data_IF_603358608769
#
_entry.id   IF_603358608769
#
_cell.length_a   1.000
_cell.length_b   1.000
_cell.length_c   1.000
_cell.angle_alpha   90.00
_cell.angle_beta   90.00
_cell.angle_gamma   90.00
#
_symmetry.space_group_name_H-M   'P 1'
#
loop_
_entity.id
_entity.type
_entity.pdbx_description
1 polymer ?
#
# COMPACT_ATOMS: atom_id res chain seq x y z
N UNK A 1 -14.63 21.09 4.60
CA UNK A 1 -14.24 20.00 4.81
C UNK A 1 -12.82 19.76 4.24
N UNK A 2 -11.68 19.85 5.08
CA UNK A 2 -10.31 19.60 4.44
C UNK A 2 -10.30 18.63 3.12
N UNK A 3 -9.68 18.81 2.49
CA UNK A 3 -9.90 17.96 1.15
C UNK A 3 -9.05 17.19 1.63
N UNK A 4 -8.88 15.70 1.06
CA UNK A 4 -7.96 14.82 1.45
C UNK A 4 -7.88 13.32 0.45
N UNK A 5 -6.99 13.50 -0.16
CA UNK A 5 -6.81 12.57 -1.43
C UNK A 5 -6.76 11.42 -1.09
N UNK A 6 -7.21 10.32 -1.87
CA UNK A 6 -6.81 8.88 -1.01
C UNK A 6 -6.94 7.93 -2.40
N UNK A 7 -6.22 7.12 -2.19
CA UNK A 7 -6.41 5.80 -3.36
C UNK A 7 -7.30 4.77 -2.93
N UNK A 8 -8.39 3.81 -3.95
CA UNK A 8 -9.25 3.09 -4.13
C UNK A 8 -8.19 1.57 -4.37
N UNK A 9 -8.35 0.67 -4.38
CA UNK A 9 -7.71 -0.56 -4.15
C UNK A 9 -9.14 -1.73 -4.49
N UNK A 10 -9.41 -2.25 -5.71
CA UNK A 10 -10.55 -3.62 -5.75
C UNK A 10 -9.40 -4.66 -5.42
N UNK A 11 -9.45 -5.24 -4.31
CA UNK A 11 -8.62 -6.86 -4.30
C UNK A 11 -9.34 -7.69 -5.08
N UNK A 12 -10.88 -7.65 -5.12
CA UNK A 12 -11.36 -9.07 -6.30
C UNK A 12 -11.17 -9.17 -7.28
N UNK A 13 -10.55 -7.94 -8.15
CA UNK A 13 -10.08 -7.79 -9.44
C UNK A 13 -8.77 -7.65 -9.47
N UNK A 14 -7.79 -7.47 -8.61
CA UNK A 14 -6.25 -7.68 -8.38
C UNK A 14 -5.87 -8.63 -8.76
N UNK A 15 -4.81 -8.95 -10.19
CA UNK A 15 -4.28 -10.15 -10.81
C UNK A 15 -3.05 -10.31 -10.40
N UNK A 16 -2.35 -9.54 -9.59
CA UNK A 16 -1.50 -9.79 -8.80
C UNK A 16 -0.23 -9.55 -10.45
N UNK A 17 -0.74 -8.60 -11.07
CA UNK A 17 0.16 -8.56 -12.62
C UNK A 17 1.69 -7.75 -12.07
N UNK A 18 1.50 -6.43 -11.20
CA UNK A 18 2.64 -6.05 -10.84
C UNK A 18 3.00 -4.67 -11.94
N UNK A 19 2.31 -4.59 -12.56
CA UNK A 19 2.08 -3.14 -13.87
C UNK A 19 1.74 -1.87 -13.37
N UNK A 20 1.55 -1.66 -11.56
CA UNK A 20 1.36 -0.91 -11.35
C UNK A 20 2.71 -0.31 -10.31
N UNK A 21 3.36 -1.50 -9.93
CA UNK A 21 5.24 -1.54 -9.42
C UNK A 21 5.99 -1.10 -10.45
N UNK A 22 5.97 -1.62 -11.47
CA UNK A 22 6.96 -1.13 -12.76
C UNK A 22 6.35 0.03 -13.35
N UNK A 23 5.34 0.47 -13.66
CA UNK A 23 4.76 1.69 -13.76
C UNK A 23 5.23 2.80 -12.44
N UNK A 24 5.16 2.30 -10.75
CA UNK A 24 5.41 4.12 -10.32
C UNK A 24 7.26 3.79 -9.93
N UNK A 25 7.57 2.57 -10.57
CA UNK A 25 9.62 2.82 -10.32
C UNK A 25 10.10 3.03 -11.76
N UNK A 26 9.39 2.99 -12.93
CA UNK A 26 9.93 3.85 -14.15
C UNK A 26 9.67 5.00 -14.45
N UNK A 27 8.30 5.36 -13.66
CA UNK A 27 8.02 6.74 -13.69
C UNK A 27 8.90 7.35 -12.53
N UNK A 28 9.47 7.06 -11.55
CA UNK A 28 10.06 7.83 -10.39
C UNK A 28 11.49 7.53 -10.43
N UNK A 29 11.71 6.75 -11.24
CA UNK A 29 13.63 6.39 -11.90
C UNK A 29 14.21 5.58 -10.19
N UNK A 30 12.67 5.00 -9.87
CA UNK A 30 13.81 4.60 -8.30
C UNK A 30 14.75 3.64 -8.66
N UNK A 31 15.73 3.34 -7.45
CA UNK A 31 17.16 2.18 -7.72
C UNK A 31 16.30 1.20 -7.39
N UNK A 32 17.27 -0.40 -7.59
CA UNK A 32 16.93 -1.16 -7.11
C UNK A 32 17.07 -1.38 -5.81
N UNK A 33 15.67 -2.13 -5.01
CA UNK A 33 16.13 -2.11 -3.44
C UNK A 33 14.92 -1.13 -3.40
N UNK A 34 14.58 -0.47 -4.08
CA UNK A 34 13.01 0.77 -3.61
C UNK A 34 12.27 0.47 -4.08
N UNK A 35 10.80 0.21 -3.57
CA UNK A 35 9.65 -0.10 -4.07
C UNK A 35 8.69 0.96 -3.22
N UNK A 36 8.18 2.08 -3.72
CA UNK A 36 7.34 2.56 -3.66
C UNK A 36 5.79 2.58 -3.42
N UNK A 37 5.25 1.82 -4.73
CA UNK A 37 4.46 0.76 -4.44
C UNK A 37 4.88 -0.84 -4.97
N UNK A 38 4.32 -1.78 -3.94
CA UNK A 38 4.41 -3.12 -3.51
C UNK A 38 2.80 -3.71 -3.75
N UNK A 39 2.97 -4.96 -4.74
CA UNK A 39 1.89 -5.99 -4.45
C UNK A 39 1.99 -6.89 -3.20
N UNK A 40 0.97 -6.97 -2.70
CA UNK A 40 1.85 -8.10 -1.71
C UNK A 40 0.93 -9.06 -1.78
N UNK A 41 1.19 -10.01 -1.56
CA UNK A 41 0.20 -11.76 -1.68
C UNK A 41 0.50 -12.05 -0.09
N UNK A 42 -1.39 -12.37 0.10
CA UNK A 42 -1.49 -12.68 1.22
C UNK A 42 -2.15 -13.91 0.39
N UNK A 43 -1.68 -15.01 1.90
CA UNK A 43 -2.19 -16.51 1.31
C UNK A 43 -2.29 -17.17 2.66
N UNK A 44 -3.30 -18.71 2.40
CA UNK A 44 -2.90 -19.54 4.22
C UNK A 44 -3.71 -20.65 3.43
N UNK A 45 -3.98 -21.47 4.75
CA UNK A 45 -4.44 -22.96 4.09
C UNK A 45 -3.33 -23.86 4.57
N UNK A 46 -4.11 -24.56 4.29
CA UNK A 46 -3.11 -26.22 4.86
C UNK A 46 -3.61 -27.59 3.74
N UNK A 47 -2.60 -28.55 3.76
CA UNK A 47 -2.76 -29.48 3.11
C UNK A 47 -3.39 -30.76 4.43
N UNK A 48 -4.10 -31.68 4.83
CA UNK A 48 -4.31 -32.46 5.39
C UNK A 48 -4.57 -34.11 4.59
N UNK A 49 -3.86 -34.75 5.06
CA UNK A 49 -3.81 -36.13 5.00
C UNK A 49 -5.36 -36.67 4.64
N UNK A 50 -5.61 -37.80 3.48
CA UNK A 50 -6.94 -38.69 3.57
C UNK A 50 -6.66 -39.96 4.20
N UNK A 51 -7.90 -39.57 5.35
CA UNK A 51 -8.05 -40.56 6.24
C UNK A 51 -7.90 -41.86 5.55
N UNK A 52 -8.88 -42.02 4.49
CA UNK A 52 -9.26 -43.73 3.96
C UNK A 52 -7.87 -44.31 2.78
N UNK A 53 -6.51 -43.31 2.49
CA UNK A 53 -6.20 -43.33 1.44
C UNK A 53 -4.61 -42.60 1.87
N UNK A 54 -4.04 -43.47 2.45
CA UNK A 54 -2.52 -43.49 2.52
C UNK A 54 -1.44 -43.13 1.21
N UNK A 55 -1.05 -41.09 1.68
CA UNK A 55 -0.18 -40.67 0.85
C UNK A 55 -0.61 -39.81 -0.05
N UNK A 56 -2.40 -40.23 0.00
CA UNK A 56 -3.18 -39.01 -0.67
C UNK A 56 -3.50 -37.88 0.76
N UNK A 57 -3.47 -36.15 -0.49
CA UNK A 57 -3.68 -35.02 0.86
C UNK A 57 -4.35 -34.21 -0.23
N UNK A 58 -5.09 -33.60 0.60
CA UNK A 58 -6.60 -32.57 0.46
C UNK A 58 -6.29 -30.91 0.62
N UNK A 59 -6.53 -30.04 -0.45
CA UNK A 59 -6.25 -28.52 0.58
C UNK A 59 -7.11 -28.63 1.26
N UNK A 60 -7.18 -27.93 2.53
CA UNK A 60 -7.73 -27.25 3.41
C UNK A 60 -8.00 -25.66 3.37
N UNK A 61 -9.06 -25.14 3.52
CA UNK A 61 -9.15 -23.44 3.99
C UNK A 61 -8.16 -22.83 2.74
N UNK A 62 -7.70 -23.48 1.80
CA UNK A 62 -6.69 -22.68 0.69
C UNK A 62 -7.46 -21.56 -0.10
N UNK A 63 -6.48 -19.89 0.38
CA UNK A 63 -7.09 -19.01 0.00
C UNK A 63 -6.13 -18.46 -0.25
N UNK A 64 -5.80 -17.30 -1.49
CA UNK A 64 -4.84 -16.00 -1.73
C UNK A 64 -5.41 -15.02 -2.01
N UNK A 65 -4.88 -13.85 -2.28
CA UNK A 65 -5.27 -12.69 -2.77
C UNK A 65 -3.94 -11.65 -2.58
N UNK A 66 -4.35 -10.82 -3.69
CA UNK A 66 -3.14 -9.50 -3.68
C UNK A 66 -3.49 -8.41 -3.12
N UNK A 67 -2.66 -7.72 -2.26
CA UNK A 67 -3.11 -5.99 -2.01
C UNK A 67 -2.04 -5.37 -2.59
N UNK A 68 -2.27 -3.90 -3.55
CA UNK A 68 -1.63 -3.24 -4.01
C UNK A 68 -1.43 -1.80 -3.15
N UNK A 69 0.10 -2.13 -2.09
CA UNK A 69 -0.02 -0.86 -1.43
C UNK A 69 0.92 -0.26 -1.45
N UNK A 70 0.66 1.16 -1.37
CA UNK A 70 1.63 2.11 -1.35
C UNK A 70 1.93 3.02 0.16
N UNK A 71 2.39 3.99 -0.13
CA UNK A 71 2.12 5.34 1.02
C UNK A 71 0.38 5.34 1.14
N UNK A 72 0.07 5.76 2.13
CA UNK A 72 -1.42 5.46 2.86
C UNK A 72 -1.75 7.19 2.52
N UNK A 73 -0.81 8.26 2.50
CA UNK A 73 -0.85 9.61 2.95
C UNK A 73 -1.93 9.46 3.98
N UNK A 74 -1.92 9.65 4.88
CA UNK A 74 -2.30 8.89 6.25
C UNK A 74 -2.65 10.27 7.02
N UNK A 75 -4.53 10.52 7.11
CA UNK A 75 -4.88 11.63 8.04
C UNK A 75 -4.70 12.12 9.06
N UNK A 76 -4.19 10.88 9.98
CA UNK A 76 -2.88 11.52 11.50
C UNK A 76 -1.34 10.43 10.99
N UNK A 77 -0.34 11.06 10.06
CA UNK A 77 0.51 10.52 9.36
C UNK A 77 1.73 10.64 10.52
N UNK A 78 1.79 9.18 11.24
CA UNK A 78 2.93 9.25 12.68
C UNK A 78 4.32 9.19 11.74
N UNK A 79 4.61 9.23 10.69
CA UNK A 79 6.16 9.40 9.68
C UNK A 79 6.17 10.78 9.63
N UNK A 80 5.08 12.05 9.69
CA UNK A 80 5.14 13.42 9.89
C UNK A 80 5.71 14.00 11.22
N UNK A 81 4.93 12.97 12.12
CA UNK A 81 5.02 13.58 14.31
C UNK A 81 5.91 12.81 14.19
N UNK A 82 6.89 12.03 13.63
CA UNK A 82 8.12 11.10 14.36
C UNK A 82 9.28 12.27 13.51
N UNK A 83 8.86 12.76 12.62
CA UNK A 83 10.45 13.22 12.00
C UNK A 83 10.89 14.94 12.59
N UNK A 84 12.00 14.50 13.07
CA UNK A 84 12.82 15.50 14.25
C UNK A 84 13.18 16.65 13.29
N UNK A 85 13.30 16.94 11.89
CA UNK A 85 13.77 17.92 11.43
C UNK A 85 12.49 18.63 11.13
N UNK A 86 11.23 18.43 11.02
CA UNK A 86 9.77 18.44 10.40
C UNK A 86 10.34 18.76 9.00
N UNK A 87 10.58 17.74 8.15
CA UNK A 87 11.16 17.42 6.75
C UNK A 87 9.84 16.59 5.97
N UNK A 88 9.08 16.20 6.77
CA UNK A 88 7.93 15.43 6.58
C UNK A 88 7.13 16.30 6.38
N UNK A 89 5.82 16.89 5.70
CA UNK A 89 4.43 17.80 5.17
C UNK A 89 3.28 17.06 4.50
N UNK A 90 2.17 17.76 5.50
CA UNK A 90 0.81 17.27 4.73
C UNK A 90 0.57 18.55 4.22
N UNK A 91 0.40 18.29 2.59
CA UNK A 91 -0.23 19.73 1.92
C UNK A 91 -1.86 19.67 2.15
N UNK A 92 -2.50 20.91 1.35
CA UNK A 92 -3.79 21.15 1.69
C UNK A 92 -4.79 20.09 1.14
N UNK A 93 -4.34 19.46 0.35
CA UNK A 93 -5.07 18.10 -0.59
C UNK A 93 -4.89 16.79 0.33
N UNK A 94 -3.84 16.99 1.46
CA UNK A 94 -3.89 15.70 2.10
C UNK A 94 -2.78 14.83 2.03
N UNK A 95 -2.44 15.46 0.65
CA UNK A 95 -0.47 14.71 0.20
C UNK A 95 0.18 14.74 1.35
N UNK A 96 0.89 13.63 1.84
CA UNK A 96 2.15 13.51 2.75
C UNK A 96 3.35 13.66 1.88
N UNK A 97 4.18 14.59 1.68
CA UNK A 97 5.81 14.54 1.09
C UNK A 97 6.71 14.45 2.36
N UNK A 98 7.49 14.41 1.74
CA UNK A 98 8.72 14.44 2.51
C UNK A 98 9.88 15.31 1.52
N UNK A 99 10.44 16.69 2.10
CA UNK A 99 11.09 17.37 2.00
C UNK A 99 13.13 17.26 1.69
N UNK A 100 13.36 16.24 0.85
CA UNK A 100 14.55 15.69 0.49
C UNK A 100 15.69 16.80 1.31
N UNK A 101 15.48 17.83 1.08
CA UNK A 101 16.73 18.96 1.51
C UNK A 101 16.95 19.07 2.88
N UNK A 102 16.17 19.04 3.83
CA UNK A 102 15.61 18.76 5.02
C UNK A 102 15.76 17.30 5.44
N UNK A 103 16.31 16.39 4.99
CA UNK A 103 16.08 15.17 5.56
C UNK A 103 17.32 15.11 5.79
N UNK A 104 17.73 14.06 7.45
CA UNK A 104 18.80 13.89 7.66
C UNK A 104 19.41 12.61 7.42
N UNK A 105 18.38 11.56 6.68
CA UNK A 105 18.37 10.61 6.84
C UNK A 105 18.49 9.56 7.73
N UNK A 106 17.84 10.17 9.52
CA UNK A 106 17.95 9.70 10.52
C UNK A 106 16.79 8.06 10.68
N UNK A 107 16.17 7.55 9.64
CA UNK A 107 14.95 6.44 9.41
C UNK A 107 13.79 6.58 10.52
N UNK A 108 13.69 7.35 10.88
CA UNK A 108 12.43 7.52 11.88
C UNK A 108 11.08 7.35 11.36
N UNK A 109 11.07 7.98 10.21
CA UNK A 109 9.57 7.55 9.09
C UNK A 109 9.63 6.27 9.22
N UNK A 110 10.83 5.73 9.01
CA UNK A 110 10.63 3.94 8.47
C UNK A 110 9.95 3.28 9.57
N UNK A 111 10.41 3.67 10.75
CA UNK A 111 10.20 2.62 12.04
C UNK A 111 8.43 2.96 12.42
N UNK A 112 8.23 4.16 12.45
CA UNK A 112 7.01 4.92 12.69
C UNK A 112 6.18 4.67 11.73
N UNK A 113 5.82 3.95 10.40
CA UNK A 113 5.64 3.67 9.39
C UNK A 113 4.98 2.17 9.44
N UNK A 114 3.00 2.07 9.97
CA UNK A 114 3.35 0.86 10.12
C UNK A 114 2.48 0.13 8.81
N UNK A 115 2.75 1.21 7.82
CA UNK A 115 3.23 0.07 6.01
C UNK A 115 4.55 -0.02 5.70
N UNK A 116 5.70 0.22 6.71
CA UNK A 116 6.82 0.21 6.00
C UNK A 116 6.90 1.46 4.44
N UNK A 117 6.08 2.39 4.28
CA UNK A 117 6.13 3.05 3.48
C UNK A 117 7.05 3.91 2.95
N UNK A 118 7.82 4.64 3.93
CA UNK A 118 8.96 5.69 3.85
C UNK A 118 10.26 4.15 3.57
N UNK A 119 11.31 4.26 2.30
CA UNK A 119 12.30 3.65 2.30
C UNK A 119 13.85 4.65 2.38
N UNK A 120 14.54 4.14 2.30
CA UNK A 120 16.16 4.76 2.28
C UNK A 120 16.86 4.45 1.57
N UNK A 121 17.39 5.33 0.39
CA UNK A 121 17.97 5.53 -0.21
C UNK A 121 19.21 5.71 0.52
N UNK A 122 19.98 4.91 0.11
CA UNK A 122 21.44 4.43 0.51
C UNK A 122 22.51 5.31 -0.52
N UNK A 123 22.02 5.28 -1.72
CA UNK A 123 23.52 6.31 -2.78
C UNK A 123 22.73 8.35 -2.33
N UNK A 124 21.80 8.95 -2.28
CA UNK A 124 21.08 9.88 -2.38
C UNK A 124 21.29 10.61 -0.04
N UNK A 125 21.40 9.04 0.38
CA UNK A 125 21.55 9.17 1.62
C UNK A 125 20.28 9.96 2.58
N UNK A 126 19.39 9.55 1.76
CA UNK A 126 17.20 10.63 2.41
C UNK A 126 16.59 9.53 2.33
N UNK A 127 15.46 9.70 3.11
CA UNK A 127 14.41 8.69 3.13
C UNK A 127 13.24 9.21 1.73
N UNK A 128 12.96 8.44 1.22
CA UNK A 128 12.19 7.83 -0.08
C UNK A 128 10.48 8.04 0.07
N UNK A 129 9.58 8.29 -0.52
CA UNK A 129 8.48 7.49 -0.47
C UNK A 129 7.30 7.52 -1.60
N UNK A 130 6.29 6.72 -2.05
CA UNK A 130 5.05 7.30 -2.48
C UNK A 130 4.86 8.86 -2.40
N UNK A 131 4.89 9.77 -3.26
CA UNK A 131 4.03 11.17 -3.38
C UNK A 131 2.93 11.47 -3.99
N UNK A 132 1.92 10.06 -4.18
CA UNK A 132 1.00 10.41 -4.72
C UNK A 132 0.92 10.51 -6.12
N UNK A 133 2.07 10.72 -6.59
CA UNK A 133 2.73 11.62 -8.18
C UNK A 133 1.92 13.22 -7.94
N UNK A 134 2.07 13.88 -7.03
CA UNK A 134 1.64 15.21 -6.95
C UNK A 134 2.31 16.24 -8.38
N UNK A 135 3.52 15.60 -8.59
CA UNK A 135 3.29 16.61 -10.23
C UNK A 135 2.50 16.10 -11.46
N UNK A 136 1.68 15.19 -11.00
CA UNK A 136 0.82 14.40 -11.98
C UNK A 136 -0.32 15.11 -11.80
N UNK A 137 -0.75 15.00 -10.37
CA UNK A 137 -1.69 14.86 -9.85
C UNK A 137 -2.12 16.69 -9.89
N UNK A 138 -0.93 17.50 -9.61
CA UNK A 138 -1.36 19.03 -10.05
C UNK A 138 -1.63 19.54 -11.73
N UNK A 139 -1.25 18.76 -11.89
CA UNK A 139 -1.44 18.95 -13.94
C UNK A 139 -2.81 18.05 -14.31
N UNK A 140 -3.48 18.08 -13.43
CA UNK A 140 -5.12 16.97 -13.56
C UNK A 140 -4.85 15.55 -14.31
N UNK A 141 -3.37 15.13 -14.06
CA UNK A 141 -3.41 13.78 -14.86
C UNK A 141 -3.75 12.30 -13.50
N UNK A 142 -3.71 11.43 -14.22
CA UNK A 142 -3.62 10.22 -12.81
C UNK A 142 -2.35 9.68 -12.40
N UNK A 143 -2.40 9.09 -11.39
CA UNK A 143 -0.77 8.80 -11.06
C UNK A 143 -0.66 7.69 -11.76
N UNK A 144 0.64 7.49 -11.78
CA UNK A 144 1.50 6.44 -12.98
C UNK A 144 0.54 5.17 -12.88
N UNK A 145 0.94 4.67 -11.22
CA UNK A 145 0.22 3.38 -10.74
C UNK A 145 -1.29 3.20 -11.21
N UNK A 146 -1.66 4.64 -11.13
CA UNK A 146 -3.70 3.96 -11.50
C UNK A 146 -3.75 4.02 -12.95
N UNK A 147 -3.05 4.85 -13.84
CA UNK A 147 -3.26 4.63 -15.18
C UNK A 147 -2.50 2.95 -15.87
N UNK A 148 -1.40 2.80 -15.25
CA UNK A 148 -0.88 1.98 -15.58
C UNK A 148 -2.11 0.31 -15.28
N UNK A 149 -2.85 0.10 -14.19
CA UNK A 149 -3.38 -1.01 -13.86
C UNK A 149 -4.73 -1.54 -15.21
N UNK A 150 -3.81 -2.63 -15.54
CA UNK A 150 -4.80 -2.95 -16.53
C UNK A 150 -5.71 -3.66 -16.19
N UNK A 151 -6.28 -4.03 -14.86
CA UNK A 151 -7.64 -4.48 -14.58
C UNK A 151 -8.37 -3.45 -13.48
N UNK A 152 -7.89 -2.34 -14.08
CA UNK A 152 -9.11 -0.94 -13.34
C UNK A 152 -9.20 -1.37 -11.81
N UNK A 153 -8.03 -2.05 -11.24
CA UNK A 153 -8.10 -2.38 -9.67
C UNK A 153 -7.61 -1.36 -8.75
N UNK A 154 -7.56 -0.53 -9.08
CA UNK A 154 -6.72 0.99 -8.69
C UNK A 154 -7.16 2.71 -9.53
N UNK A 155 -7.90 3.14 -8.47
CA UNK A 155 -8.48 4.68 -9.00
C UNK A 155 -8.05 5.50 -7.47
N UNK A 156 -8.45 7.07 -7.58
CA UNK A 156 -7.89 8.03 -6.65
C UNK A 156 -9.19 9.09 -6.68
N UNK A 157 -8.93 9.76 -6.04
CA UNK A 157 -9.90 10.66 -5.85
C UNK A 157 -9.74 11.25 -3.90
N UNK A 158 -10.49 11.89 -4.08
CA UNK A 158 -11.40 12.90 -2.14
C UNK A 158 -11.88 11.36 -1.80
N UNK A 159 -10.95 11.57 -0.36
CA UNK A 159 -11.68 10.20 0.05
C UNK A 159 -13.33 9.95 0.42
N UNK A 160 -14.07 11.37 0.60
CA UNK A 160 -15.46 11.01 0.90
C UNK A 160 -16.47 10.62 -0.40
N UNK A 161 -15.72 11.05 -1.56
CA UNK A 161 -16.22 10.68 -2.60
C UNK A 161 -15.71 9.10 -3.50
N UNK A 162 -14.16 8.86 -3.26
CA UNK A 162 -14.26 6.91 -3.11
C UNK A 162 -15.16 6.27 -1.63
N UNK A 163 -15.37 6.76 -0.74
CA UNK A 163 -16.05 6.40 0.67
C UNK A 163 -17.89 6.12 -0.26
N UNK A 164 -18.20 7.18 -0.25
CA UNK A 164 -19.77 6.87 -1.15
C UNK A 164 -20.20 6.17 -2.48
N UNK A 165 -18.87 5.80 -3.06
CA UNK A 165 -18.82 5.09 -4.45
C UNK A 165 -18.29 3.58 -4.32
N UNK A 166 -17.37 3.37 -3.22
CA UNK A 166 -16.90 2.15 -3.32
C UNK A 166 -16.75 1.62 -1.62
N UNK A 167 -17.75 2.03 -0.54
CA UNK A 167 -17.86 1.71 0.68
C UNK A 167 -16.68 2.47 1.72
N UNK A 168 -16.79 2.04 2.88
CA UNK A 168 -15.78 2.43 3.79
C UNK A 168 -14.86 1.82 4.30
N UNK A 169 -14.64 0.35 3.78
CA UNK A 169 -13.46 -0.49 4.02
C UNK A 169 -12.23 -0.09 3.78
N UNK A 170 -11.10 -0.25 4.71
CA UNK A 170 -10.29 1.01 5.01
C UNK A 170 -8.55 0.30 5.39
N UNK A 171 -9.20 -1.27 5.20
CA UNK A 171 -7.70 -2.40 5.78
C UNK A 171 -8.52 -3.23 5.83
N UNK A 172 -7.72 -4.69 5.45
CA UNK A 172 -7.81 -5.98 5.31
C UNK A 172 -6.40 -6.68 5.82
N UNK A 173 -6.41 -7.97 6.25
CA UNK A 173 -5.06 -8.69 6.25
C UNK A 173 -4.41 -8.55 4.41
N UNK A 174 -2.76 -8.39 4.47
CA UNK A 174 -1.71 -8.27 5.82
C UNK A 174 -1.74 -6.57 6.27
N UNK A 175 -2.40 -5.73 6.02
CA UNK A 175 -2.76 -4.27 6.37
C UNK A 175 -2.67 -3.80 8.00
N UNK A 176 -2.23 -3.27 8.37
CA UNK A 176 -2.24 -2.79 10.10
C UNK A 176 -3.62 -2.25 10.12
N UNK A 177 -4.33 -2.64 11.58
CA UNK A 177 -5.45 -2.24 11.59
C UNK A 177 -5.77 -0.32 11.52
N UNK A 178 -6.48 0.01 10.35
CA UNK A 178 -7.35 1.44 9.89
C UNK A 178 -6.69 2.68 11.66
N UNK A 179 -7.17 2.03 12.85
CA UNK A 179 -7.41 3.08 13.29
C UNK A 179 -5.92 3.45 14.35
N UNK A 180 -4.59 3.02 13.28
CA UNK A 180 -3.71 3.45 14.29
C UNK A 180 -3.36 4.96 13.55
N UNK A 181 -3.37 4.95 12.23
CA UNK A 181 -3.10 5.83 11.45
C UNK A 181 -4.21 6.79 10.48
N UNK A 182 -5.35 6.22 10.55
CA UNK A 182 -6.29 6.73 9.54
C UNK A 182 -5.81 6.73 8.25
N UNK A 183 -5.28 5.72 7.18
CA UNK A 183 -5.34 5.34 6.37
C UNK A 183 -5.97 6.02 5.00
N UNK A 184 -5.72 7.22 3.93
CA UNK A 184 -6.25 7.67 3.14
C UNK A 184 -6.60 6.13 1.82
N UNK A 185 -7.17 5.36 2.28
CA UNK A 185 -7.40 4.41 1.18
C UNK A 185 -8.77 3.55 1.58
N UNK A 186 -9.57 3.17 0.33
CA UNK A 186 -10.42 2.54 0.18
C UNK A 186 -10.22 1.22 -0.68
N UNK A 187 -10.71 0.13 0.11
CA UNK A 187 -11.16 -1.00 -0.24
C UNK A 187 -11.88 -1.90 -0.78
N UNK A 188 -12.68 -2.63 -2.09
CA UNK A 188 -13.05 -3.69 -2.15
C UNK A 188 -12.61 -4.97 -1.78
N UNK A 189 -13.28 -5.89 -0.68
CA UNK A 189 -12.34 -6.76 -0.07
C UNK A 189 -11.90 -7.88 -1.22
N UNK A 190 -11.52 -8.98 -1.34
CA UNK A 190 -11.45 -9.93 -2.14
C UNK A 190 -12.64 -11.10 -1.38
N UNK A 191 -13.17 -12.11 -1.53
CA UNK A 191 -14.37 -12.78 -0.97
C UNK A 191 -13.64 -13.68 0.34
N UNK A 192 -12.39 -13.97 -0.17
CA UNK A 192 -11.71 -14.27 1.27
C UNK A 192 -11.04 -13.67 1.91
N UNK A 193 -11.29 -12.33 1.99
CA UNK A 193 -10.39 -11.52 2.90
C UNK A 193 -10.44 -11.08 4.06
N UNK A 194 -9.40 -10.92 4.82
CA UNK A 194 -9.76 -11.18 6.41
C UNK A 194 -9.40 -9.75 7.38
N UNK A 195 -10.29 -9.66 7.99
CA UNK A 195 -10.20 -8.15 8.90
C UNK A 195 -9.11 -8.29 9.29
N UNK A 196 -8.34 -6.98 9.65
CA UNK A 196 -7.17 -6.62 9.95
C UNK A 196 -6.89 -6.86 11.67
N UNK A 197 -6.02 -8.03 11.71
CA UNK A 197 -5.77 -8.58 13.25
C UNK A 197 -6.12 -9.47 12.93
N UNK A 198 -6.58 -9.84 12.56
CA UNK A 198 -7.88 -11.15 12.85
C UNK A 198 -7.05 -12.73 12.27
N UNK A 199 -6.21 -12.54 11.22
CA UNK A 199 -5.42 -13.59 9.58
C UNK A 199 -4.99 -14.64 10.17
N UNK A 200 -5.26 -15.30 9.48
CA UNK A 200 -4.85 -16.86 9.43
C UNK A 200 -4.02 -17.27 8.42
N UNK A 201 -4.17 -16.37 7.65
CA UNK A 201 -2.47 -16.32 6.43
C UNK A 201 -1.27 -15.45 6.97
N UNK A 202 -0.70 -15.68 5.75
CA UNK A 202 0.93 -15.31 5.92
C UNK A 202 1.43 -14.12 4.40
N UNK A 203 2.09 -13.50 4.90
CA UNK A 203 2.77 -12.66 3.36
C UNK A 203 3.63 -14.07 2.48
N UNK A 204 3.05 -14.18 1.56
CA UNK A 204 3.67 -15.56 0.66
C UNK A 204 4.19 -14.63 -0.81
N UNK A 205 4.69 -13.28 -0.20
CA UNK A 205 5.44 -12.75 -1.56
C UNK A 205 6.80 -12.95 -1.51
N UNK A 206 7.75 -13.08 -2.27
CA UNK A 206 9.47 -12.82 -1.76
C UNK A 206 9.69 -11.59 -1.34
N UNK A 207 10.62 -11.55 -0.90
CA UNK A 207 11.67 -10.69 -0.12
C UNK A 207 11.80 -9.28 -0.67
N UNK A 208 12.35 -9.81 -2.19
CA UNK A 208 12.63 -8.80 -3.57
C UNK A 208 11.55 -7.94 -4.16
N UNK A 209 9.93 -8.54 -4.00
CA UNK A 209 9.17 -7.80 -4.28
C UNK A 209 8.35 -7.25 -3.07
N UNK A 210 8.88 -6.96 -2.19
CA UNK A 210 8.42 -5.99 -0.85
C UNK A 210 9.13 -4.89 -0.93
#
# INVERSE_FOLDING_TARGET
MTKQMAFYFDASACTDCKACMAACKDKNDLPVGINWRRVIKYGGGQWIPDPENKGLWHPSNVFTYAISAACMHCQSPLCAASCPVGGITKREDGVVLINQDKCIGCRYCEWACPYGAPQFDEEAGVMTKCTFCADLLDKGQKPACVDACVMRALDFGELDELRAKYGDVDAIEPLPKANITEPSLVITPHRDAQVSGTGTGRIISMPEEM
#
